data_IF_469592201211
#
_entry.id   IF_469592201211
#
_cell.length_a   1.000
_cell.length_b   1.000
_cell.length_c   1.000
_cell.angle_alpha   90.00
_cell.angle_beta   90.00
_cell.angle_gamma   90.00
#
_symmetry.space_group_name_H-M   'P 1'
#
loop_
_entity.id
_entity.type
_entity.pdbx_description
1 polymer ?
#
# COMPACT_ATOMS: atom_id res chain seq x y z
N UNK A 1 -6.69 10.13 1.13
CA UNK A 1 -6.26 9.80 0.25
C UNK A 1 -5.25 11.07 0.39
N UNK A 2 -3.45 11.04 0.50
CA UNK A 2 -2.78 12.44 0.63
C UNK A 2 -1.80 12.34 -0.65
N UNK A 3 -1.89 13.43 -1.02
CA UNK A 3 -1.09 13.98 -2.25
C UNK A 3 0.43 14.40 -1.95
N UNK A 4 1.06 13.77 -2.00
CA UNK A 4 2.50 14.49 -2.14
C UNK A 4 3.16 15.62 -3.27
N UNK A 5 3.06 17.13 -2.54
CA UNK A 5 3.80 17.62 -3.63
C UNK A 5 5.01 17.67 -4.46
N UNK A 6 4.83 18.33 -5.31
CA UNK A 6 6.37 18.17 -6.02
C UNK A 6 6.85 17.01 -6.71
N UNK A 7 6.51 15.93 -6.38
CA UNK A 7 6.18 14.46 -7.02
C UNK A 7 5.83 14.72 -8.57
N UNK A 8 7.18 14.21 -9.61
CA UNK A 8 6.76 14.25 -11.24
C UNK A 8 6.10 12.66 -11.24
N UNK A 9 4.97 12.84 -12.03
CA UNK A 9 3.60 11.52 -12.14
C UNK A 9 3.91 11.26 -13.43
N UNK A 10 4.02 10.14 -14.26
CA UNK A 10 4.19 9.91 -15.55
C UNK A 10 2.80 9.88 -16.00
N UNK A 11 2.73 10.18 -17.16
CA UNK A 11 1.30 10.57 -17.71
C UNK A 11 1.46 9.44 -18.69
N UNK A 12 2.67 9.32 -19.71
CA UNK A 12 2.90 7.92 -20.94
C UNK A 12 3.36 8.70 -21.77
N UNK A 13 3.72 8.47 -22.78
CA UNK A 13 4.41 8.80 -23.90
C UNK A 13 5.57 9.91 -24.23
N UNK A 14 6.21 9.54 -22.66
CA UNK A 14 7.17 10.82 -22.71
C UNK A 14 6.96 11.88 -21.78
N UNK A 15 5.24 11.94 -21.04
CA UNK A 15 4.61 12.97 -20.31
C UNK A 15 5.38 13.39 -18.65
N UNK A 16 5.34 14.37 -18.32
CA UNK A 16 5.71 14.10 -16.88
C UNK A 16 4.93 15.02 -16.08
N UNK A 17 3.91 15.15 -15.01
CA UNK A 17 3.70 16.57 -14.65
C UNK A 17 3.60 16.32 -13.22
N UNK A 18 4.25 17.76 -12.45
CA UNK A 18 3.91 17.60 -10.89
C UNK A 18 2.80 17.06 -10.25
N UNK A 19 2.45 16.33 -9.76
CA UNK A 19 1.61 15.81 -8.97
C UNK A 19 0.39 17.20 -8.22
N UNK A 20 1.75 18.47 -7.77
CA UNK A 20 0.57 19.33 -6.87
C UNK A 20 0.05 20.29 -8.29
N UNK A 21 0.80 19.92 -9.28
CA UNK A 21 -0.41 20.99 -10.44
C UNK A 21 -1.39 20.40 -11.14
N UNK A 22 -1.28 18.96 -11.18
CA UNK A 22 -2.91 18.31 -11.30
C UNK A 22 -4.05 18.54 -10.31
N UNK A 23 -5.34 19.30 -11.20
CA UNK A 23 -6.33 19.74 -10.09
C UNK A 23 -7.13 18.73 -10.83
N UNK A 24 -7.05 17.80 -11.73
CA UNK A 24 -8.57 16.88 -11.84
C UNK A 24 -8.28 15.76 -13.38
N UNK A 25 -8.70 14.45 -12.78
CA UNK A 25 -8.30 13.57 -13.86
C UNK A 25 -9.81 12.69 -14.53
N UNK A 26 -10.14 12.96 -15.33
CA UNK A 26 -11.19 12.46 -16.00
C UNK A 26 -11.18 11.16 -16.61
N UNK A 27 -11.63 9.81 -16.98
CA UNK A 27 -11.50 8.81 -17.78
C UNK A 27 -11.93 9.56 -19.27
N UNK A 28 -11.49 9.10 -20.19
CA UNK A 28 -11.95 8.95 -21.60
C UNK A 28 -12.89 8.41 -22.20
N UNK A 29 -14.29 7.71 -21.88
CA UNK A 29 -14.88 7.00 -22.24
C UNK A 29 -15.28 7.00 -24.13
N UNK A 30 -15.20 7.83 -24.48
CA UNK A 30 -15.81 7.95 -25.71
C UNK A 30 -14.18 8.27 -26.56
N UNK A 31 -14.85 8.18 -28.52
CA UNK A 31 -13.57 8.45 -29.37
C UNK A 31 -12.11 7.97 -28.82
N UNK A 32 -11.84 6.82 -28.06
CA UNK A 32 -10.60 6.48 -27.35
C UNK A 32 -10.02 5.68 -28.20
N UNK A 33 -9.43 6.70 -28.84
CA UNK A 33 -8.05 6.14 -29.69
C UNK A 33 -6.78 5.84 -29.25
N UNK A 34 -5.72 4.53 -29.63
CA UNK A 34 -4.88 4.44 -29.05
C UNK A 34 -3.87 5.42 -28.04
N UNK A 35 -3.69 4.84 -26.70
CA UNK A 35 -2.66 5.50 -25.77
C UNK A 35 -3.70 6.82 -25.18
N UNK A 36 -5.25 6.84 -25.32
CA UNK A 36 -6.29 7.71 -24.88
C UNK A 36 -6.92 7.12 -23.96
N UNK A 37 -6.28 7.22 -22.70
CA UNK A 37 -7.09 6.63 -21.52
C UNK A 37 -7.60 8.03 -20.24
N UNK A 38 -6.97 8.42 -20.07
CA UNK A 38 -7.78 10.10 -19.03
C UNK A 38 -7.24 11.08 -19.39
N UNK A 39 -7.71 12.14 -19.35
CA UNK A 39 -7.54 13.58 -19.10
C UNK A 39 -7.10 14.52 -18.10
N UNK A 40 -6.15 14.94 -17.97
CA UNK A 40 -5.50 15.22 -16.94
C UNK A 40 -5.76 16.74 -16.92
N UNK A 41 -6.41 17.54 -16.07
CA UNK A 41 -6.57 18.81 -15.58
C UNK A 41 -5.55 19.36 -14.94
N UNK A 42 -5.11 20.12 -15.57
CA UNK A 42 -3.45 21.36 -14.61
C UNK A 42 -3.71 22.79 -14.34
N UNK A 43 -3.38 22.91 -13.22
CA UNK A 43 -3.28 24.19 -12.79
C UNK A 43 -2.60 25.72 -14.03
N UNK A 44 -1.62 24.86 -14.64
CA UNK A 44 -0.45 25.10 -15.46
C UNK A 44 -1.06 25.62 -16.60
N UNK A 45 -1.77 24.54 -17.36
CA UNK A 45 -2.22 24.68 -19.00
C UNK A 45 -3.94 24.57 -19.07
N UNK A 46 -4.22 25.75 -19.87
CA UNK A 46 -5.64 25.88 -20.61
C UNK A 46 -6.66 24.38 -20.98
N UNK A 47 -5.56 23.66 -21.55
CA UNK A 47 -6.09 22.90 -22.45
C UNK A 47 -5.82 20.71 -21.22
N UNK A 48 -6.82 20.19 -21.31
CA UNK A 48 -6.28 18.90 -20.10
C UNK A 48 -5.39 17.91 -21.35
N UNK A 49 -4.17 17.30 -20.55
CA UNK A 49 -3.05 16.95 -21.29
C UNK A 49 -3.56 15.36 -21.13
N UNK A 50 -3.63 14.20 -22.25
CA UNK A 50 -4.07 13.16 -22.99
C UNK A 50 -3.39 12.34 -22.36
N UNK A 51 -3.44 11.55 -21.25
CA UNK A 51 -2.88 10.41 -20.42
C UNK A 51 -2.93 9.25 -21.04
N UNK A 52 -1.91 8.46 -21.01
CA UNK A 52 -2.24 6.85 -21.50
C UNK A 52 -2.20 5.88 -20.85
N UNK A 53 -2.73 6.54 -19.69
CA UNK A 53 -2.77 5.99 -18.11
C UNK A 53 -4.16 6.21 -17.45
N UNK A 54 -4.56 5.30 -17.01
CA UNK A 54 -6.11 5.17 -16.12
C UNK A 54 -5.94 6.17 -15.05
N UNK A 55 -6.94 6.56 -14.96
CA UNK A 55 -7.04 7.71 -13.54
C UNK A 55 -6.67 6.82 -12.47
N UNK A 56 -7.24 5.62 -12.13
CA UNK A 56 -6.45 4.87 -11.08
C UNK A 56 -5.11 4.62 -10.81
N UNK A 57 -4.43 4.61 -12.01
CA UNK A 57 -3.13 4.61 -11.86
C UNK A 57 -1.97 5.86 -12.17
N UNK A 58 -2.84 6.70 -12.49
CA UNK A 58 -2.75 7.92 -11.91
C UNK A 58 -2.27 8.20 -10.38
N UNK A 59 -3.71 8.61 -10.16
CA UNK A 59 -3.95 8.48 -8.66
C UNK A 59 -3.03 7.72 -7.79
N UNK A 60 -2.90 6.63 -7.72
CA UNK A 60 -1.88 5.86 -7.32
C UNK A 60 -0.58 6.28 -6.99
N UNK A 61 0.02 7.02 -8.56
CA UNK A 61 1.32 7.32 -8.20
C UNK A 61 1.19 8.67 -7.80
N UNK A 62 0.08 9.68 -7.91
CA UNK A 62 -0.33 10.81 -6.84
C UNK A 62 -0.19 10.42 -5.26
N UNK A 63 -0.76 9.40 -4.97
CA UNK A 63 -0.81 9.12 -3.73
C UNK A 63 0.43 8.63 -3.47
N UNK A 64 0.56 9.22 -1.66
CA UNK A 64 1.62 9.04 -1.05
C UNK A 64 1.54 7.44 -0.38
N UNK A 65 2.12 6.23 -1.48
CA UNK A 65 3.17 5.30 -0.86
C UNK A 65 3.64 6.21 -0.04
N UNK A 66 3.78 6.29 1.08
CA UNK A 66 5.24 7.01 2.03
C UNK A 66 6.44 6.44 2.06
N UNK A 67 7.28 6.90 2.20
CA UNK A 67 9.23 6.27 2.62
C UNK A 67 8.48 5.51 3.67
N UNK A 68 7.43 6.22 4.40
CA UNK A 68 6.84 5.46 6.04
C UNK A 68 6.48 4.16 6.03
N UNK A 69 5.31 4.17 5.01
CA UNK A 69 4.04 3.38 4.59
C UNK A 69 5.27 1.96 4.21
N UNK A 70 6.08 2.58 3.14
CA UNK A 70 7.10 1.37 2.47
C UNK A 70 7.97 0.47 3.51
N UNK A 71 8.67 1.31 4.27
CA UNK A 71 9.39 0.98 5.91
C UNK A 71 8.52 0.61 6.64
N UNK A 72 7.36 0.94 6.77
CA UNK A 72 6.74 -0.16 7.60
C UNK A 72 6.30 -1.38 6.98
N UNK A 73 6.08 -1.30 5.85
CA UNK A 73 5.59 -2.82 5.26
C UNK A 73 6.97 -3.35 5.04
N UNK A 74 8.10 -3.11 5.02
CA UNK A 74 9.88 -3.66 4.82
C UNK A 74 9.93 -4.11 6.40
N UNK A 75 9.45 -3.00 7.46
CA UNK A 75 9.97 -3.84 8.78
C UNK A 75 8.94 -4.77 9.16
N UNK A 76 7.43 -4.72 8.51
CA UNK A 76 6.85 -5.84 8.97
C UNK A 76 7.14 -7.02 7.97
N UNK A 77 7.39 -7.37 7.24
CA UNK A 77 7.83 -8.05 6.26
C UNK A 77 9.23 -8.88 7.06
N UNK A 78 10.57 -8.12 7.90
CA UNK A 78 11.53 -8.65 8.56
C UNK A 78 11.07 -9.04 9.78
N UNK A 79 9.68 -8.39 10.12
CA UNK A 79 8.67 -8.99 11.75
C UNK A 79 8.57 -9.98 11.66
N UNK A 80 7.85 -10.40 10.15
CA UNK A 80 6.95 -11.39 9.69
C UNK A 80 8.21 -12.70 9.81
N UNK A 81 9.08 -12.39 8.98
CA UNK A 81 10.14 -14.09 9.00
C UNK A 81 10.90 -13.89 10.28
N UNK A 82 11.13 -12.81 10.89
CA UNK A 82 11.96 -13.30 12.48
C UNK A 82 10.28 -13.98 13.08
N UNK A 83 9.42 -13.74 13.01
CA UNK A 83 8.53 -14.87 13.81
C UNK A 83 8.46 -15.99 13.40
N UNK A 84 8.29 -15.94 12.04
CA UNK A 84 8.23 -17.60 11.14
C UNK A 84 9.81 -18.59 11.86
N UNK A 85 10.95 -17.60 11.61
CA UNK A 85 12.07 -18.21 12.20
C UNK A 85 12.32 -18.88 13.86
N UNK A 86 11.46 -17.75 14.60
CA UNK A 86 10.90 -18.14 16.20
C UNK A 86 9.76 -19.28 15.94
N UNK A 87 9.06 -19.44 15.61
CA UNK A 87 8.30 -20.48 15.39
C UNK A 87 8.76 -21.67 14.57
N UNK A 88 9.58 -21.60 13.90
CA UNK A 88 10.32 -22.88 13.59
C UNK A 88 11.49 -24.08 14.46
N UNK A 89 11.67 -22.80 15.79
CA UNK A 89 12.57 -23.36 16.86
C UNK A 89 11.70 -24.92 17.24
N UNK A 90 12.63 -26.16 17.82
CA UNK A 90 12.50 -26.98 18.22
C UNK A 90 11.72 -27.54 19.72
N UNK A 91 11.02 -27.90 20.23
CA UNK A 91 9.99 -28.06 21.52
C UNK A 91 11.31 -27.63 22.58
N UNK A 92 12.74 -28.73 21.89
CA UNK A 92 13.56 -28.51 23.26
C UNK A 92 14.62 -27.79 23.15
N UNK A 93 14.87 -26.72 22.57
CA UNK A 93 15.20 -25.78 22.30
C UNK A 93 14.35 -23.98 23.52
N UNK A 94 13.02 -24.05 22.70
CA UNK A 94 12.23 -23.20 23.54
C UNK A 94 12.38 -23.79 24.81
N UNK A 95 12.60 -24.85 25.63
CA UNK A 95 12.10 -25.11 27.03
C UNK A 95 13.56 -24.46 27.81
N UNK A 96 14.43 -24.70 27.14
CA UNK A 96 16.21 -24.19 27.50
C UNK A 96 15.51 -22.63 27.47
N UNK A 97 15.17 -22.12 26.57
CA UNK A 97 15.11 -20.41 26.52
C UNK A 97 14.26 -19.94 27.84
N UNK A 98 13.09 -20.79 27.81
CA UNK A 98 12.12 -20.54 29.08
C UNK A 98 12.96 -20.83 30.66
N UNK A 99 13.40 -21.43 30.23
CA UNK A 99 14.66 -22.04 32.36
C UNK A 99 16.07 -20.81 31.95
N UNK A 100 16.79 -20.93 31.21
CA UNK A 100 17.79 -20.19 31.02
C UNK A 100 17.94 -18.62 31.00
N UNK A 101 16.74 -17.99 30.02
CA UNK A 101 16.95 -16.94 29.59
C UNK A 101 15.51 -16.41 29.65
N UNK A 102 14.47 -16.78 30.32
CA UNK A 102 13.24 -16.29 31.01
C UNK A 102 12.44 -15.64 29.57
N UNK A 103 12.24 -16.47 28.42
CA UNK A 103 12.18 -15.80 26.60
C UNK A 103 11.27 -16.98 26.58
N UNK A 104 9.87 -16.83 26.75
CA UNK A 104 8.72 -17.39 26.12
C UNK A 104 8.75 -17.09 24.70
N UNK A 105 8.79 -18.31 23.89
CA UNK A 105 8.80 -18.25 22.42
C UNK A 105 7.05 -17.70 21.89
N UNK A 106 6.48 -18.83 22.45
CA UNK A 106 4.80 -18.69 21.70
C UNK A 106 4.30 -16.74 22.40
N UNK A 107 4.66 -16.89 23.79
CA UNK A 107 4.26 -15.41 24.22
C UNK A 107 4.66 -14.57 23.28
N UNK A 108 5.97 -14.13 23.02
CA UNK A 108 6.59 -12.99 22.23
C UNK A 108 6.13 -13.01 20.81
N UNK A 109 5.92 -14.36 19.96
CA UNK A 109 5.10 -14.64 18.98
C UNK A 109 3.82 -13.85 18.64
N UNK A 110 3.28 -14.33 19.65
CA UNK A 110 1.33 -14.09 19.88
C UNK A 110 1.45 -12.02 20.16
N UNK A 111 2.44 -11.67 20.92
CA UNK A 111 2.58 -10.23 21.11
C UNK A 111 2.90 -9.42 20.12
N UNK A 112 3.77 -10.17 18.98
CA UNK A 112 4.86 -9.52 17.71
C UNK A 112 3.34 -9.33 16.88
N UNK A 113 2.69 -10.66 16.57
CA UNK A 113 1.04 -10.92 15.90
C UNK A 113 0.67 -9.76 16.09
N UNK A 114 0.13 -9.23 17.44
CA UNK A 114 -1.09 -8.91 17.90
C UNK A 114 -0.17 -6.83 17.51
N UNK A 115 0.78 -6.54 17.30
CA UNK A 115 1.06 -5.30 17.38
C UNK A 115 1.02 -4.98 15.76
N UNK A 116 1.30 -6.12 15.07
CA UNK A 116 1.79 -6.07 13.50
C UNK A 116 -0.62 -6.28 12.92
N UNK A 117 -1.42 -6.82 13.63
CA UNK A 117 -1.84 -6.46 12.60
C UNK A 117 -3.05 -5.28 12.29
N UNK A 118 -3.39 -4.96 10.97
CA UNK A 118 -3.68 -3.69 10.22
C UNK A 118 -4.86 -2.98 11.13
N UNK A 119 -5.50 -1.91 11.81
CA UNK A 119 -6.46 -1.81 12.02
C UNK A 119 -7.23 -1.29 10.53
N UNK A 120 -8.05 -2.35 10.71
CA UNK A 120 -8.99 -2.09 9.33
C UNK A 120 -9.23 -3.07 9.11
N UNK A 121 -8.91 -4.28 9.78
CA UNK A 121 -9.72 -5.43 9.07
C UNK A 121 -10.60 -5.90 10.43
N UNK A 122 -11.79 -5.02 10.53
CA UNK A 122 -13.25 -5.03 10.87
C UNK A 122 -13.83 -6.40 10.33
N UNK A 123 -13.95 -7.19 10.80
CA UNK A 123 -14.29 -8.59 9.53
C UNK A 123 -15.61 -7.74 9.17
N UNK A 124 -15.64 -7.97 8.05
CA UNK A 124 -16.89 -8.12 7.25
C UNK A 124 -16.97 -9.35 6.46
N UNK A 125 -17.36 -10.31 7.57
CA UNK A 125 -17.47 -11.76 7.72
C UNK A 125 -18.80 -11.74 8.16
N UNK A 126 -19.74 -10.75 8.84
CA UNK A 126 -20.91 -10.66 9.56
C UNK A 126 -21.95 -10.45 8.40
N UNK A 127 -21.86 -9.95 6.97
CA UNK A 127 -22.56 -9.71 6.32
C UNK A 127 -22.93 -10.49 5.50
N UNK A 128 -22.42 -11.81 5.11
CA UNK A 128 -22.84 -13.00 4.43
C UNK A 128 -23.75 -14.08 5.03
N UNK A 129 -24.35 -14.02 5.77
CA UNK A 129 -25.17 -14.50 6.97
C UNK A 129 -26.16 -14.24 6.89
N UNK A 130 -26.69 -12.77 5.93
CA UNK A 130 -27.90 -11.93 5.98
C UNK A 130 -28.70 -12.82 4.68
N UNK A 131 -28.50 -13.44 4.41
CA UNK A 131 -28.68 -13.23 3.06
C UNK A 131 -28.86 -15.07 2.05
N UNK A 132 -28.82 -15.81 3.25
CA UNK A 132 -29.87 -17.77 2.81
C UNK A 132 -30.78 -18.17 3.64
#
# INVERSE_FOLDING_TARGET
MEIKAGRMVYLGYGKYWRSDAIVGLRPIEEERGPGRRTEVFTATLDAPIVASRSERAILREMAVASDEQFRMQEARAVLGDLVDALDDIPDVLRRVLVTEARFDVPAWIRHVRSLTRPEGTETSDEQNELFD
#
